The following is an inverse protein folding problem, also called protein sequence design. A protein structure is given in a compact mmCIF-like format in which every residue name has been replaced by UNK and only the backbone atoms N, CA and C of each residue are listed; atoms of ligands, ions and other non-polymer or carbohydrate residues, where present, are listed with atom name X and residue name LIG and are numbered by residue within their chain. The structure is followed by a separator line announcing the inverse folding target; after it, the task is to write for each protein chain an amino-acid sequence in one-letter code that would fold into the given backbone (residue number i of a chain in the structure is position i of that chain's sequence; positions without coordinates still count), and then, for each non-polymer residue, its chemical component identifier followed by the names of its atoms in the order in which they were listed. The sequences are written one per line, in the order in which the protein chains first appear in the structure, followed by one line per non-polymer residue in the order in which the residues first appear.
data_IF_913721321467
#
_entry.id   IF_913721321467
#
_cell.length_a   1.000
_cell.length_b   1.000
_cell.length_c   1.000
_cell.angle_alpha   90.00
_cell.angle_beta   90.00
_cell.angle_gamma   90.00
#
_symmetry.space_group_name_H-M   'P 1'
#
loop_
_entity.id
_entity.type
_entity.pdbx_description
1 polymer ?
#
# COMPACT_ATOMS: atom_id res chain seq x y z
N UNK A 1 11.12 -9.89 -7.20
CA UNK A 1 9.79 -10.89 -6.70
C UNK A 1 8.38 -10.90 -7.14
N UNK A 2 7.38 -12.26 -7.23
CA UNK A 2 6.71 -11.74 -8.26
C UNK A 2 5.25 -11.32 -7.26
N UNK A 3 4.67 -10.15 -7.61
CA UNK A 3 3.46 -9.34 -7.22
C UNK A 3 2.69 -10.55 -6.70
N UNK A 4 2.10 -10.15 -4.83
CA UNK A 4 1.09 -10.84 -4.83
C UNK A 4 -0.20 -10.28 -5.05
N UNK A 5 -1.18 -11.51 -5.47
CA UNK A 5 -2.56 -10.54 -5.98
C UNK A 5 -3.03 -9.85 -5.60
N UNK A 6 -3.11 -8.92 -4.57
CA UNK A 6 -3.81 -7.49 -4.21
C UNK A 6 -2.62 -6.85 -5.12
N UNK A 7 -1.74 -7.10 -4.93
CA UNK A 7 -0.71 -6.08 -5.96
C UNK A 7 -1.10 -5.87 -7.08
N UNK A 8 -2.45 -6.66 -7.97
CA UNK A 8 -3.08 -6.32 -8.78
C UNK A 8 -3.78 -4.94 -9.04
N UNK A 9 -4.18 -4.44 -7.97
CA UNK A 9 -5.37 -3.60 -7.44
C UNK A 9 -4.22 -2.37 -7.90
N UNK A 10 -3.22 -2.39 -7.72
CA UNK A 10 -2.83 -0.53 -8.52
C UNK A 10 -2.24 -0.82 -9.52
N UNK A 11 -2.37 -1.33 -10.49
CA UNK A 11 -1.87 -1.66 -11.83
C UNK A 11 -3.10 -1.76 -12.89
N UNK A 12 -4.47 -2.04 -12.41
CA UNK A 12 -5.42 -2.24 -13.15
C UNK A 12 -5.93 -0.55 -13.18
N UNK A 13 -6.33 -0.12 -14.85
CA UNK A 13 -6.86 0.80 -15.04
C UNK A 13 -8.59 1.46 -13.98
N UNK A 14 -8.35 2.76 -13.88
CA UNK A 14 -9.15 3.59 -13.04
C UNK A 14 -10.60 3.37 -13.58
N UNK A 15 -10.65 3.15 -14.57
CA UNK A 15 -12.24 3.05 -15.21
C UNK A 15 -12.54 1.76 -14.99
N UNK A 16 -11.71 0.93 -14.94
CA UNK A 16 -12.20 -0.91 -15.13
C UNK A 16 -11.78 -1.35 -13.48
N UNK A 17 -11.56 -0.66 -12.61
CA UNK A 17 -10.85 -1.44 -11.10
C UNK A 17 -11.90 -2.17 -10.88
N UNK A 18 -12.98 -1.05 -10.54
CA UNK A 18 -14.22 -1.40 -9.77
C UNK A 18 -14.75 -2.54 -10.18
N UNK A 19 -15.36 -2.59 -11.65
CA UNK A 19 -15.97 -3.26 -11.98
C UNK A 19 -15.35 -4.82 -12.88
N UNK A 20 -14.55 -4.46 -13.01
CA UNK A 20 -13.28 -5.53 -13.36
C UNK A 20 -12.48 -6.14 -12.75
N UNK A 21 -11.88 -5.00 -12.22
CA UNK A 21 -10.33 -5.53 -11.22
C UNK A 21 -10.52 -5.94 -10.20
N UNK A 22 -11.49 -5.60 -9.25
CA UNK A 22 -11.68 -5.81 -7.79
C UNK A 22 -12.05 -7.40 -8.11
N UNK A 23 -13.82 -7.47 -8.95
CA UNK A 23 -13.88 -9.12 -8.76
C UNK A 23 -13.20 -9.94 -9.13
N UNK A 24 -11.87 -9.93 -10.69
CA UNK A 24 -10.74 -10.46 -10.94
C UNK A 24 -10.16 -10.73 -9.65
N UNK A 25 -9.49 -9.88 -8.67
CA UNK A 25 -8.64 -10.06 -7.43
C UNK A 25 -9.04 -10.88 -6.66
N UNK A 26 -10.31 -10.85 -6.28
CA UNK A 26 -11.23 -11.72 -5.52
C UNK A 26 -11.16 -12.82 -5.92
N UNK A 27 -11.69 -13.12 -6.97
CA UNK A 27 -11.75 -14.64 -8.22
C UNK A 27 -10.17 -15.58 -8.14
N UNK A 28 -9.30 -14.16 -7.72
CA UNK A 28 -7.60 -15.08 -7.70
C UNK A 28 -7.49 -15.33 -6.36
N UNK A 29 -7.61 -14.58 -5.49
CA UNK A 29 -7.44 -14.54 -4.04
C UNK A 29 -8.25 -15.90 -3.11
N UNK A 30 -9.32 -16.13 -3.50
CA UNK A 30 -10.00 -16.73 -3.15
C UNK A 30 -10.24 -18.34 -3.64
N UNK A 31 -9.50 -18.52 -5.07
CA UNK A 31 -9.09 -19.45 -5.60
C UNK A 31 -7.23 -19.87 -5.05
N UNK A 32 -6.80 -19.14 -4.64
CA UNK A 32 -5.70 -19.65 -3.75
C UNK A 32 -5.72 -20.06 -2.17
N UNK A 33 -6.69 -19.06 -1.92
CA UNK A 33 -6.82 -19.44 0.16
C UNK A 33 -8.18 -20.17 0.24
N UNK A 34 -8.89 -20.52 -0.70
CA UNK A 34 -9.84 -21.01 -0.24
C UNK A 34 -11.96 -19.64 -0.02
N UNK A 35 -12.34 -20.22 -0.46
CA UNK A 35 -13.39 -19.62 -0.29
C UNK A 35 -13.83 -18.82 1.04
N UNK A 36 -14.23 -17.89 1.52
CA UNK A 36 -14.63 -18.12 2.94
C UNK A 36 -15.75 -18.81 2.64
N UNK A 37 -15.60 -19.66 4.03
CA UNK A 37 -17.03 -20.53 4.07
C UNK A 37 -17.77 -20.48 5.72
N UNK A 38 -17.22 -19.69 6.96
CA UNK A 38 -17.66 -19.62 8.00
C UNK A 38 -18.28 -18.26 7.93
N UNK A 39 -18.95 -17.84 8.48
CA UNK A 39 -19.70 -16.78 8.42
C UNK A 39 -19.18 -15.52 9.14
N UNK A 40 -18.59 -15.62 9.97
CA UNK A 40 -17.42 -14.55 10.62
C UNK A 40 -16.43 -14.62 9.75
N UNK A 41 -15.38 -15.04 8.95
CA UNK A 41 -14.54 -15.02 7.44
C UNK A 41 -15.28 -14.28 6.72
N UNK A 42 -15.91 -14.59 6.53
CA UNK A 42 -17.09 -14.00 5.12
C UNK A 42 -17.05 -12.77 5.77
N UNK A 43 -18.11 -11.88 6.91
CA UNK A 43 -17.96 -10.88 7.22
C UNK A 43 -16.82 -10.00 6.89
N UNK A 44 -15.87 -10.66 7.70
CA UNK A 44 -14.71 -9.89 7.42
C UNK A 44 -13.89 -9.79 6.10
N UNK A 45 -13.79 -10.35 5.08
CA UNK A 45 -13.79 -9.65 4.10
C UNK A 45 -14.55 -9.05 3.37
N UNK A 46 -15.73 -9.34 3.72
CA UNK A 46 -16.70 -7.91 3.21
C UNK A 46 -16.37 -6.97 3.26
N UNK A 47 -15.97 -6.80 4.63
CA UNK A 47 -15.91 -5.47 5.14
C UNK A 47 -14.41 -5.25 4.95
N UNK A 48 -13.71 -5.68 4.70
CA UNK A 48 -12.07 -5.33 4.01
C UNK A 48 -12.52 -4.72 2.77
N UNK A 49 -13.58 -5.57 2.11
CA UNK A 49 -13.64 -5.08 0.48
C UNK A 49 -14.23 -3.89 0.45
N UNK A 50 -15.67 -3.59 1.38
CA UNK A 50 -15.92 -2.27 1.55
C UNK A 50 -15.35 -1.24 2.00
N UNK A 51 -14.07 -1.30 3.00
CA UNK A 51 -13.34 -0.40 3.21
C UNK A 51 -12.26 0.07 2.16
N UNK A 52 -11.93 -1.20 1.73
CA UNK A 52 -10.96 -0.73 -0.17
C UNK A 52 -11.49 0.34 -0.61
N UNK A 53 -12.87 -0.14 -0.96
CA UNK A 53 -13.49 0.55 -2.11
C UNK A 53 -14.02 1.76 -1.61
N UNK A 54 -14.15 2.03 -0.58
CA UNK A 54 -14.34 3.92 0.41
C UNK A 54 -13.75 4.43 0.83
N UNK A 55 -12.07 3.89 0.94
CA UNK A 55 -10.98 4.34 1.47
C UNK A 55 -10.20 5.08 -0.33
N UNK A 56 -9.82 3.74 -1.27
CA UNK A 56 -8.83 3.53 -2.11
C UNK A 56 -9.68 4.16 -3.37
N UNK A 57 -10.58 3.96 -3.64
CA UNK A 57 -11.67 4.53 -4.85
C UNK A 57 -12.60 5.36 -4.80
N UNK A 58 -12.57 6.08 -3.59
CA UNK A 58 -13.58 7.03 -3.09
C UNK A 58 -13.19 8.29 -2.46
N UNK A 59 -12.70 8.11 -1.30
CA UNK A 59 -11.82 8.80 -0.50
C UNK A 59 -10.46 9.40 -1.53
N UNK A 60 -9.00 8.86 -1.88
CA UNK A 60 -8.33 9.08 -2.05
C UNK A 60 -8.50 8.87 -3.76
N UNK A 61 -7.74 10.20 -4.74
CA UNK A 61 -7.41 9.70 -6.19
C UNK A 61 -6.76 8.79 -6.40
N UNK A 62 -7.41 8.24 -7.16
CA UNK A 62 -6.44 6.76 -7.76
C UNK A 62 -5.30 7.04 -8.41
N UNK A 63 -5.10 8.31 -8.83
CA UNK A 63 -3.92 8.74 -9.50
C UNK A 63 -2.58 8.84 -8.30
N UNK A 64 -3.17 8.37 -6.72
CA UNK A 64 -1.98 8.87 -4.99
C UNK A 64 -1.72 7.56 -5.49
N UNK A 65 -2.50 6.41 -5.63
CA UNK A 65 -1.77 5.11 -5.82
C UNK A 65 -1.63 3.53 -6.38
N UNK A 66 -2.08 4.09 -7.50
CA UNK A 66 -2.94 3.15 -8.76
C UNK A 66 -1.63 3.63 -9.83
N UNK A 67 -0.88 2.83 -10.46
CA UNK A 67 0.48 3.41 -11.58
C UNK A 67 0.15 3.23 -12.89
N UNK A 68 -1.41 2.50 -13.05
CA UNK A 68 -1.77 1.85 -14.22
C UNK A 68 -1.61 3.41 -15.69
N UNK A 69 -1.84 4.62 -14.53
CA UNK A 69 -2.08 5.91 -15.34
C UNK A 69 -0.26 5.81 -15.90
N UNK A 70 0.39 5.65 -15.07
CA UNK A 70 2.38 5.56 -15.42
C UNK A 70 2.59 4.81 -16.46
N UNK A 71 1.70 3.46 -15.95
CA UNK A 71 2.40 2.90 -17.53
C UNK A 71 1.28 3.02 -18.92
N UNK A 72 0.48 3.47 -18.49
CA UNK A 72 -0.01 4.12 -19.91
C UNK A 72 0.67 5.33 -20.60
N UNK A 73 1.46 5.76 -19.86
CA UNK A 73 2.38 7.05 -20.39
C UNK A 73 3.71 7.02 -20.56
N UNK A 74 3.88 5.37 -20.43
CA UNK A 74 5.32 4.60 -20.60
C UNK A 74 6.68 5.65 -19.45
N UNK A 75 5.81 5.83 -18.33
CA UNK A 75 6.71 6.29 -17.46
C UNK A 75 7.68 5.37 -16.65
N UNK A 76 8.96 5.46 -16.94
CA UNK A 76 9.58 4.62 -16.02
C UNK A 76 9.23 3.95 -15.04
N UNK A 77 8.69 3.43 -14.12
CA UNK A 77 8.74 2.93 -12.83
C UNK A 77 9.91 2.07 -12.55
N UNK A 78 10.97 3.02 -11.96
CA UNK A 78 12.02 2.79 -11.81
C UNK A 78 11.99 2.15 -10.33
N UNK A 79 10.73 2.28 -9.52
CA UNK A 79 10.54 1.34 -8.05
C UNK A 79 9.21 1.12 -7.62
N UNK A 80 9.30 -0.09 -7.91
CA UNK A 80 7.51 -0.50 -7.65
C UNK A 80 7.07 -1.19 -6.50
N UNK A 81 8.26 -0.75 -5.16
CA UNK A 81 8.86 -1.11 -3.81
C UNK A 81 8.44 -0.76 -2.91
N UNK A 82 8.08 -0.90 -1.61
CA UNK A 82 8.03 -0.60 -0.49
C UNK A 82 9.02 0.63 0.25
N UNK A 83 10.09 1.16 -0.92
CA UNK A 83 11.28 1.32 -0.92
C UNK A 83 11.22 2.58 -0.59
N UNK A 84 10.30 3.73 -0.85
CA UNK A 84 10.25 4.89 0.06
C UNK A 84 10.09 4.72 1.24
N UNK A 85 9.51 4.11 1.80
CA UNK A 85 9.08 3.63 3.56
C UNK A 85 10.41 3.09 3.75
N UNK A 86 11.05 1.98 3.76
CA UNK A 86 12.31 1.23 3.38
C UNK A 86 13.98 2.01 3.65
N UNK A 87 13.53 3.47 2.72
CA UNK A 87 14.75 3.96 2.71
C UNK A 87 14.53 5.44 3.83
N UNK A 88 13.05 5.38 3.89
CA UNK A 88 13.13 6.68 5.11
C UNK A 88 13.56 5.68 6.49
N UNK A 89 13.13 5.07 6.61
CA UNK A 89 13.69 3.90 7.92
C UNK A 89 15.36 3.78 8.06
N UNK A 90 15.26 3.84 6.82
CA UNK A 90 17.04 3.60 6.90
C UNK A 90 17.92 4.52 7.08
N UNK A 91 17.30 5.87 6.11
CA UNK A 91 17.72 7.19 6.91
C UNK A 91 17.32 7.79 7.83
N UNK A 92 16.74 7.45 8.87
CA UNK A 92 15.73 7.99 10.01
C UNK A 92 16.55 6.97 10.85
N UNK A 93 17.17 5.54 10.76
CA UNK A 93 17.93 4.64 11.61
C UNK A 93 19.20 4.95 11.65
N UNK A 94 19.77 5.61 10.65
CA UNK A 94 21.13 6.00 10.58
C UNK A 94 21.36 7.18 11.14
N UNK A 95 20.21 8.25 11.08
CA UNK A 95 20.15 9.47 12.36
C UNK A 95 20.53 9.12 13.32
N UNK A 96 19.99 8.17 14.05
CA UNK A 96 20.17 7.55 15.26
C UNK A 96 21.01 7.16 15.94
N UNK A 97 21.92 6.51 14.90
CA UNK A 97 23.52 6.56 15.11
C UNK A 97 24.16 5.34 16.10
N UNK A 98 23.24 4.84 16.89
CA UNK A 98 23.24 3.91 17.89
C UNK A 98 21.98 3.24 17.93
N UNK A 99 21.86 1.93 18.38
CA UNK A 99 20.75 0.86 18.76
C UNK A 99 20.35 1.22 19.62
N UNK A 100 20.99 1.91 20.52
CA UNK A 100 20.49 2.48 21.97
C UNK A 100 20.30 3.49 22.61
N UNK A 101 19.54 4.68 21.87
CA UNK A 101 19.58 5.92 22.32
C UNK A 101 18.76 6.21 23.46
N UNK A 102 19.26 7.08 24.16
CA UNK A 102 18.02 7.75 25.45
C UNK A 102 17.15 8.09 25.35
N UNK A 103 15.94 7.90 25.65
CA UNK A 103 14.49 8.44 25.56
C UNK A 103 14.29 10.10 24.56
N UNK A 104 14.97 11.14 25.46
CA UNK A 104 15.51 12.24 25.13
C UNK A 104 16.13 12.48 24.22
N UNK A 105 16.91 12.13 23.54
CA UNK A 105 17.48 12.02 22.34
C UNK A 105 17.02 11.70 21.43
N UNK A 106 16.53 10.40 21.47
CA UNK A 106 15.45 10.15 20.42
C UNK A 106 13.97 10.95 20.12
N UNK A 107 13.52 11.90 21.24
CA UNK A 107 12.50 12.81 20.70
C UNK A 107 13.00 13.30 20.49
N UNK A 108 14.33 14.75 20.62
CA UNK A 108 14.99 15.08 19.76
C UNK A 108 15.34 15.08 18.33
N UNK A 109 15.53 13.90 18.24
CA UNK A 109 16.34 13.57 16.42
C UNK A 109 14.99 13.81 15.73
N UNK A 110 13.54 13.16 16.34
CA UNK A 110 12.00 13.18 15.71
C UNK A 110 12.06 14.76 15.75
N UNK A 111 11.77 15.14 16.57
CA UNK A 111 11.33 16.64 16.59
C UNK A 111 12.38 17.46 15.32
N UNK A 112 14.13 17.35 14.98
CA UNK A 112 14.69 17.67 14.20
C UNK A 112 14.09 17.09 12.61
N UNK A 113 13.87 15.92 12.74
CA UNK A 113 13.46 15.21 11.30
C UNK A 113 11.84 16.00 10.85
N UNK A 114 10.92 15.88 11.61
CA UNK A 114 9.90 16.37 12.01
C UNK A 114 9.46 18.24 10.80
N UNK A 115 10.88 19.18 11.50
CA UNK A 115 11.39 20.23 11.09
C UNK A 115 11.33 20.60 9.66
N UNK A 116 11.94 19.20 8.49
CA UNK A 116 12.90 19.38 7.69
C UNK A 116 11.76 18.96 6.76
N UNK A 117 10.43 18.40 6.93
CA UNK A 117 9.74 18.03 6.18
C UNK A 117 8.15 18.99 6.21
N UNK A 118 8.29 20.11 7.56
CA UNK A 118 7.34 21.40 7.41
C UNK A 118 7.55 22.14 7.33
#
# INVERSE_FOLDING_TARGET
MTPGVLGLLTVVPAKTLRKKGIPFVMKKLYGLIGKPVETEHKAKWDAFWEYFVSTWCELYELSCWNTSGMIEANVEIVNRTNNPLETYNRKLADTFGTSHMGLLNFVQVLKDEAKYYL
#
